data_IF_123976716019
#
_entry.id   IF_123976716019
#
_cell.length_a   1.000
_cell.length_b   1.000
_cell.length_c   1.000
_cell.angle_alpha   90.00
_cell.angle_beta   90.00
_cell.angle_gamma   90.00
#
_symmetry.space_group_name_H-M   'P 1'
#
loop_
_entity.id
_entity.type
_entity.pdbx_description
1 polymer ?
#
# COMPACT_ATOMS: atom_id res chain seq x y z
N UNK A 1 -0.18 14.12 -3.81
CA UNK A 1 -2.10 13.64 -3.78
C UNK A 1 -2.10 13.22 -2.04
N UNK A 2 -3.63 13.12 -1.76
CA UNK A 2 -3.40 12.68 -0.20
C UNK A 2 -3.62 10.90 -0.51
N UNK A 3 -3.36 10.26 0.46
CA UNK A 3 -4.28 9.14 0.58
C UNK A 3 -4.51 8.94 2.31
N UNK A 4 -5.11 7.48 2.06
CA UNK A 4 -5.45 7.19 3.96
C UNK A 4 -4.61 5.84 4.30
N UNK A 5 -3.29 6.05 5.19
CA UNK A 5 -2.98 4.93 5.07
C UNK A 5 -3.23 4.52 6.90
N UNK A 6 -3.47 3.42 7.10
CA UNK A 6 -3.90 2.77 8.55
C UNK A 6 -4.87 3.88 8.78
N UNK A 7 -5.95 4.61 8.27
CA UNK A 7 -6.64 5.70 8.85
C UNK A 7 -5.96 7.23 8.90
N UNK A 8 -4.75 7.40 8.76
CA UNK A 8 -3.92 8.53 8.93
C UNK A 8 -3.56 9.00 7.57
N UNK A 9 -3.92 10.37 7.27
CA UNK A 9 -3.34 11.33 5.71
C UNK A 9 -2.08 11.37 5.91
N UNK A 10 -1.64 10.40 4.20
CA UNK A 10 -0.47 10.63 3.36
C UNK A 10 -0.09 11.23 2.62
N UNK A 11 0.65 12.22 2.38
CA UNK A 11 0.82 12.51 1.10
C UNK A 11 2.03 11.81 0.02
N UNK A 12 1.91 11.76 -0.74
CA UNK A 12 2.15 11.12 -2.12
C UNK A 12 2.38 11.75 -3.08
N UNK A 13 3.25 11.64 -4.03
CA UNK A 13 3.78 12.21 -5.94
C UNK A 13 2.18 11.62 -6.80
N UNK A 14 2.11 12.18 -7.49
CA UNK A 14 1.02 11.84 -8.43
C UNK A 14 2.03 10.29 -9.36
N UNK A 15 1.01 9.45 -9.65
CA UNK A 15 1.30 8.33 -9.97
C UNK A 15 2.25 7.48 -9.00
N UNK A 16 2.52 7.71 -7.92
CA UNK A 16 2.93 6.94 -7.38
C UNK A 16 2.31 5.43 -7.24
N UNK A 17 2.92 4.22 -6.82
CA UNK A 17 2.60 2.78 -7.01
C UNK A 17 2.30 2.66 -5.15
N UNK A 18 2.04 1.04 -5.44
CA UNK A 18 2.00 0.61 -4.17
C UNK A 18 3.28 0.38 -3.22
N UNK A 19 4.07 0.03 -4.37
CA UNK A 19 6.19 -0.26 -4.60
C UNK A 19 6.44 0.91 -3.81
N UNK A 20 5.97 2.06 -4.49
CA UNK A 20 6.65 3.27 -3.97
C UNK A 20 6.19 3.42 -2.90
N UNK A 21 5.31 3.46 -1.87
CA UNK A 21 4.39 3.81 -0.59
C UNK A 21 5.43 2.49 0.18
N UNK A 22 5.62 1.23 0.02
CA UNK A 22 6.16 0.46 0.33
C UNK A 22 7.67 0.87 1.05
N UNK A 23 8.23 1.87 -0.14
CA UNK A 23 9.61 1.92 -0.04
C UNK A 23 9.77 3.29 0.91
N UNK A 24 9.07 4.31 0.67
CA UNK A 24 8.78 5.46 1.40
C UNK A 24 8.61 5.32 2.98
N UNK A 25 7.82 4.08 3.10
CA UNK A 25 7.16 4.04 4.72
C UNK A 25 9.01 3.03 5.31
N UNK A 26 9.89 2.76 4.67
CA UNK A 26 10.82 1.68 4.98
C UNK A 26 10.15 0.27 5.22
N UNK A 27 9.54 -0.19 4.28
CA UNK A 27 8.44 -1.49 4.68
C UNK A 27 9.18 -3.09 3.50
N UNK A 28 10.27 -2.44 3.07
CA UNK A 28 10.26 -3.31 1.77
C UNK A 28 11.26 -4.30 2.87
N UNK A 29 10.79 -5.67 1.94
CA UNK A 29 11.38 -7.27 2.34
C UNK A 29 10.54 -7.42 3.96
N UNK A 30 9.26 -6.79 4.55
CA UNK A 30 8.61 -7.39 5.26
C UNK A 30 7.65 -8.10 4.93
N UNK A 31 6.83 -8.66 5.58
CA UNK A 31 6.23 -9.84 5.21
C UNK A 31 4.45 -9.14 5.72
N UNK A 32 3.96 -8.58 4.57
CA UNK A 32 3.16 -7.34 4.66
C UNK A 32 2.07 -7.82 3.47
N UNK A 33 1.23 -8.08 3.82
CA UNK A 33 0.17 -7.10 2.22
C UNK A 33 -0.90 -6.21 2.45
N UNK A 34 -1.38 -5.81 1.36
CA UNK A 34 -1.40 -4.27 1.27
C UNK A 34 -2.78 -4.35 0.42
N UNK A 35 -4.08 -3.50 1.55
CA UNK A 35 -5.50 -3.99 1.12
C UNK A 35 -5.49 -2.32 0.63
N UNK A 36 -6.40 -2.16 -0.46
CA UNK A 36 -6.71 -0.84 -1.18
C UNK A 36 -8.31 -1.25 -0.79
N UNK A 37 -8.83 0.12 -0.44
CA UNK A 37 -10.34 0.31 -0.27
C UNK A 37 -10.91 -0.87 -0.32
N UNK A 38 -10.60 -1.64 0.86
CA UNK A 38 -11.41 -2.59 1.00
C UNK A 38 -10.37 -4.47 0.19
N UNK A 39 -9.96 -3.93 -0.73
CA UNK A 39 -9.64 -4.93 -1.88
C UNK A 39 -8.57 -5.68 -1.42
N UNK A 40 -7.80 -6.67 -0.79
CA UNK A 40 -6.26 -7.11 -0.92
C UNK A 40 -5.89 -7.13 -2.46
N UNK A 41 -4.68 -6.20 -2.68
CA UNK A 41 -4.02 -6.27 -3.83
C UNK A 41 -2.60 -7.41 -3.42
N UNK A 42 -2.78 -8.13 -4.48
CA UNK A 42 -1.84 -8.83 -4.48
C UNK A 42 -0.16 -8.46 -5.14
N UNK A 43 0.46 -9.06 -4.50
CA UNK A 43 2.09 -8.53 -4.07
C UNK A 43 2.80 -8.46 -5.76
N UNK A 44 2.17 -9.48 -6.29
CA UNK A 44 2.75 -9.00 -7.51
C UNK A 44 2.45 -7.96 -8.73
N UNK A 45 1.31 -7.42 -8.56
CA UNK A 45 0.94 -6.06 -8.72
C UNK A 45 0.89 -4.81 -7.93
N UNK A 46 2.16 -4.75 -6.76
CA UNK A 46 2.19 -3.56 -6.51
C UNK A 46 3.52 -2.90 -7.50
N UNK A 47 4.15 -3.22 -8.13
CA UNK A 47 4.69 -2.43 -8.99
C UNK A 47 4.09 -1.67 -10.04
N UNK A 48 2.68 -2.27 -10.30
CA UNK A 48 2.21 -1.47 -11.18
C UNK A 48 0.53 -1.17 -11.01
N UNK A 49 0.29 -0.92 -9.67
CA UNK A 49 -0.99 -0.48 -8.77
C UNK A 49 -0.78 0.35 -8.38
N UNK A 50 -1.23 1.89 -9.52
CA UNK A 50 -0.92 3.28 -9.57
C UNK A 50 -2.10 3.92 -8.28
N UNK A 51 -1.41 4.73 -7.31
CA UNK A 51 -2.30 5.10 -6.04
C UNK A 51 -3.52 6.31 -6.75
N UNK A 52 -4.30 6.70 -6.37
CA UNK A 52 -5.28 7.29 -6.32
C UNK A 52 -5.45 8.01 -5.43
N UNK A 53 -5.36 9.83 -5.18
CA UNK A 53 -6.57 10.69 -4.08
C UNK A 53 -7.40 9.99 -3.33
N UNK A 54 -7.30 9.95 -2.45
CA UNK A 54 -8.23 9.68 -1.12
C UNK A 54 -8.46 7.48 -1.18
N UNK A 55 -7.33 7.27 -2.02
CA UNK A 55 -7.57 5.70 -1.31
C UNK A 55 -7.34 5.58 -0.14
N UNK A 56 -7.64 4.74 0.18
CA UNK A 56 -7.60 3.85 1.85
C UNK A 56 -7.48 2.37 1.70
N UNK A 57 -5.70 2.61 2.20
CA UNK A 57 -4.98 1.48 2.37
C UNK A 57 -4.51 0.66 3.45
N UNK A 58 -4.79 -0.23 3.80
CA UNK A 58 -4.20 -0.93 5.25
C UNK A 58 -3.28 -1.54 4.86
N UNK A 59 -2.30 -1.56 5.57
CA UNK A 59 -1.05 -2.51 5.98
C UNK A 59 -1.55 -3.67 7.16
N UNK A 60 -1.64 -5.19 6.51
CA UNK A 60 -2.25 -5.99 6.99
C UNK A 60 -0.92 -7.09 7.26
N UNK A 61 -0.45 -7.67 8.42
CA UNK A 61 0.11 -8.92 8.19
C UNK A 61 -0.47 -10.39 7.94
N UNK A 62 0.43 -10.25 7.11
CA UNK A 62 -0.14 -11.88 6.19
C UNK A 62 -0.10 -12.74 7.03
N UNK A 63 -1.21 -13.62 7.41
CA UNK A 63 -1.33 -14.49 8.29
C UNK A 63 -1.43 -15.77 7.08
N UNK A 64 -0.01 -15.88 7.58
CA UNK A 64 0.99 -17.44 6.70
C UNK A 64 1.30 -18.46 7.26
N UNK A 65 1.21 -19.29 8.09
CA UNK A 65 2.23 -20.41 8.24
C UNK A 65 3.20 -20.67 7.00
N UNK A 66 3.71 -21.65 7.33
CA UNK A 66 4.69 -22.22 6.16
C UNK A 66 3.74 -23.20 5.74
#
# INVERSE_FOLDING_TARGET
MIIRLNGESLELAEGSTISDLIAAQDLLGRRIAIECNGEIVPRSQHASHVLSANDALEIVHAIGGG
#
